data_IF_633566517229
#
_entry.id   IF_633566517229
#
_cell.length_a   1.000
_cell.length_b   1.000
_cell.length_c   1.000
_cell.angle_alpha   90.00
_cell.angle_beta   90.00
_cell.angle_gamma   90.00
#
_symmetry.space_group_name_H-M   'P 1'
#
loop_
_entity.id
_entity.type
_entity.pdbx_description
1 polymer ?
#
# COMPACT_ATOMS: atom_id res chain seq x y z
N UNK A 1 -6.09 -7.92 13.03
CA UNK A 1 -5.56 -8.44 12.16
C UNK A 1 -4.94 -7.27 11.53
N UNK A 2 -3.95 -6.69 11.41
CA UNK A 2 -3.21 -5.21 10.80
C UNK A 2 -3.03 -5.58 8.95
N UNK A 3 -3.59 -4.74 8.75
CA UNK A 3 -3.99 -4.26 7.04
C UNK A 3 -3.08 -3.75 6.89
N UNK A 4 -2.82 -2.41 7.17
CA UNK A 4 -1.69 -1.37 6.85
C UNK A 4 -1.06 -1.10 7.61
N UNK A 5 0.58 -0.63 7.43
CA UNK A 5 1.38 0.30 8.21
C UNK A 5 1.81 1.43 7.77
N UNK A 6 1.73 2.33 8.34
CA UNK A 6 2.25 3.76 8.23
C UNK A 6 3.07 4.60 9.27
N UNK A 7 4.17 4.39 8.95
CA UNK A 7 5.15 5.17 9.84
C UNK A 7 6.49 5.35 9.48
N UNK A 8 7.48 5.61 10.71
CA UNK A 8 8.94 5.76 10.21
C UNK A 8 9.67 4.56 9.76
N UNK A 9 10.79 4.70 8.27
CA UNK A 9 11.37 3.51 8.91
C UNK A 9 12.50 3.62 9.57
N UNK A 10 13.07 2.68 10.36
CA UNK A 10 13.57 2.79 11.25
C UNK A 10 14.95 1.96 11.45
N UNK A 11 14.26 0.86 10.77
CA UNK A 11 15.52 -0.07 9.72
C UNK A 11 15.44 -0.87 8.81
N UNK A 12 16.63 -1.41 8.32
CA UNK A 12 15.73 -1.73 6.29
C UNK A 12 17.19 -2.47 5.76
N UNK A 13 16.63 -4.20 6.05
CA UNK A 13 17.64 -5.30 5.07
C UNK A 13 16.89 -5.99 4.38
N UNK A 14 17.55 -6.60 3.25
CA UNK A 14 16.72 -7.60 2.41
C UNK A 14 16.10 -8.58 2.71
N UNK A 15 15.03 -8.46 2.69
CA UNK A 15 13.90 -9.55 2.95
C UNK A 15 13.09 -8.67 4.48
N UNK A 16 13.58 -8.04 5.18
CA UNK A 16 13.26 -7.35 6.22
C UNK A 16 12.61 -6.04 5.96
N UNK A 17 12.02 -5.10 7.28
CA UNK A 17 12.29 -3.96 7.36
C UNK A 17 11.63 -3.81 9.00
N UNK A 18 11.88 -2.50 9.68
CA UNK A 18 11.36 -2.59 10.66
C UNK A 18 10.85 -0.65 10.58
N UNK A 19 9.44 -0.69 10.90
CA UNK A 19 8.93 0.51 10.85
C UNK A 19 8.26 1.06 12.54
N UNK A 20 8.57 2.03 13.37
CA UNK A 20 8.06 2.81 14.00
C UNK A 20 6.60 3.61 13.52
N UNK A 21 5.89 3.00 14.45
CA UNK A 21 3.87 3.25 14.46
C UNK A 21 4.31 3.84 15.96
N UNK A 22 4.61 5.14 16.37
CA UNK A 22 3.67 6.08 17.52
C UNK A 22 4.83 5.08 18.79
N UNK A 23 6.47 4.88 18.23
CA UNK A 23 7.00 4.52 19.12
C UNK A 23 7.30 2.52 19.83
N UNK A 24 6.39 2.15 18.41
CA UNK A 24 6.57 0.70 18.65
C UNK A 24 6.94 0.33 17.05
N UNK A 25 7.97 -0.52 17.70
CA UNK A 25 8.89 -1.12 16.00
C UNK A 25 8.36 -2.21 15.55
N UNK A 26 7.54 -2.19 14.17
CA UNK A 26 7.30 -3.47 13.66
C UNK A 26 8.01 -3.54 12.83
N UNK A 27 8.72 -5.53 12.90
CA UNK A 27 9.12 -5.99 12.36
C UNK A 27 8.32 -6.68 11.10
N UNK A 28 8.68 -6.21 9.86
CA UNK A 28 7.88 -6.62 8.49
C UNK A 28 8.68 -7.71 7.84
N UNK A 29 8.61 -8.50 7.10
CA UNK A 29 9.44 -8.96 6.07
C UNK A 29 8.52 -8.74 4.85
N UNK A 30 9.57 -8.92 4.11
CA UNK A 30 9.28 -7.83 2.69
C UNK A 30 9.97 -8.43 1.91
N UNK A 31 9.41 -8.40 0.31
CA UNK A 31 9.74 -8.66 -1.09
C UNK A 31 11.13 -8.08 -1.43
N UNK A 32 11.94 -8.55 -2.25
CA UNK A 32 13.22 -7.96 -2.75
C UNK A 32 12.35 -6.82 -3.13
N UNK A 33 11.32 -6.37 -4.54
CA UNK A 33 11.16 -5.03 -5.42
C UNK A 33 10.52 -3.86 -4.29
N UNK A 34 10.03 -4.59 -3.28
CA UNK A 34 9.65 -3.70 -1.91
C UNK A 34 10.61 -3.43 -1.15
N UNK A 35 11.77 -3.62 -1.21
CA UNK A 35 12.88 -3.26 -0.40
C UNK A 35 13.45 -2.47 -1.24
N UNK A 36 13.78 -2.24 -3.10
CA UNK A 36 14.01 -1.55 -3.57
C UNK A 36 13.36 -0.52 -3.41
N UNK A 37 12.17 -0.29 -3.33
CA UNK A 37 10.79 0.57 -3.34
C UNK A 37 10.65 1.52 -2.27
N UNK A 38 11.56 1.06 -0.87
CA UNK A 38 11.45 1.59 0.41
C UNK A 38 12.35 2.93 0.54
N UNK A 39 12.46 3.84 0.18
CA UNK A 39 13.05 4.64 0.43
C UNK A 39 14.54 4.76 1.81
N UNK A 40 15.07 5.97 1.88
CA UNK A 40 16.13 5.66 2.88
C UNK A 40 15.69 5.26 4.12
N UNK A 41 16.36 5.22 5.47
CA UNK A 41 16.19 5.02 6.77
C UNK A 41 15.82 6.69 7.20
N UNK A 42 14.81 6.59 8.20
CA UNK A 42 14.55 8.18 8.62
C UNK A 42 13.39 8.54 7.91
N UNK A 43 12.77 7.97 6.70
CA UNK A 43 11.91 8.11 5.62
C UNK A 43 10.51 7.96 6.01
N UNK A 44 9.66 8.82 5.83
CA UNK A 44 8.34 7.87 6.23
C UNK A 44 7.72 6.96 5.02
N UNK A 45 6.74 6.05 5.45
CA UNK A 45 7.21 4.68 4.67
C UNK A 45 5.20 4.56 5.03
N UNK A 46 4.91 3.32 3.80
CA UNK A 46 3.83 3.14 3.71
C UNK A 46 3.37 1.86 2.83
N UNK A 47 3.41 0.39 3.89
CA UNK A 47 2.66 -0.69 3.51
C UNK A 47 1.47 -1.35 3.64
N UNK A 48 1.55 -1.85 3.07
CA UNK A 48 0.11 -2.79 2.66
C UNK A 48 0.63 -4.28 3.27
N UNK A 49 0.09 -4.65 4.76
CA UNK A 49 0.21 -5.87 5.49
C UNK A 49 -0.39 -6.75 5.42
N UNK A 50 0.14 -8.30 5.50
CA UNK A 50 -0.71 -9.27 5.91
C UNK A 50 0.05 -9.97 7.29
N UNK A 51 -1.23 -9.74 7.95
CA UNK A 51 -0.67 -10.74 9.29
C UNK A 51 -1.22 -12.15 9.37
N UNK A 52 -0.04 -13.13 9.30
CA UNK A 52 -0.25 -14.41 9.29
C UNK A 52 0.16 -14.89 11.20
N UNK A 53 -1.09 -15.60 11.21
CA UNK A 53 -1.02 -15.79 13.12
C UNK A 53 -1.07 -17.67 12.53
N UNK A 54 -0.44 -17.78 13.13
CA UNK A 54 -0.34 -19.84 14.01
C UNK A 54 0.24 -19.86 15.36
N UNK A 55 -0.51 -20.95 16.09
CA UNK A 55 -0.13 -21.31 17.33
C UNK A 55 1.22 -20.55 18.29
N UNK A 56 1.93 -20.53 17.38
CA UNK A 56 3.87 -20.01 17.79
C UNK A 56 3.91 -19.38 17.01
N UNK A 57 3.34 -18.53 15.96
CA UNK A 57 3.95 -17.68 15.19
C UNK A 57 3.36 -16.04 14.86
N UNK A 58 3.91 -15.25 14.89
CA UNK A 58 2.96 -13.98 14.72
C UNK A 58 3.97 -13.47 13.64
N UNK A 59 3.76 -13.05 12.49
CA UNK A 59 4.56 -12.59 11.46
C UNK A 59 4.22 -11.72 10.79
N UNK A 60 4.61 -10.37 9.80
CA UNK A 60 3.73 -9.68 9.53
C UNK A 60 4.88 -9.70 7.89
N UNK A 61 3.66 -9.72 6.85
CA UNK A 61 4.27 -9.65 5.73
C UNK A 61 3.79 -8.07 4.95
N UNK A 62 5.00 -7.44 4.60
CA UNK A 62 4.85 -6.41 3.86
C UNK A 62 4.78 -5.98 2.60
N UNK A 63 4.32 -5.31 1.91
CA UNK A 63 3.94 -4.92 0.34
C UNK A 63 3.78 -3.41 0.12
N UNK A 64 4.57 -2.91 -0.79
CA UNK A 64 4.83 -1.44 -1.56
C UNK A 64 2.99 -1.31 -2.14
N UNK A 65 2.62 -2.81 -2.84
CA UNK A 65 1.20 -2.14 -3.46
C UNK A 65 0.44 -3.23 -3.05
N UNK A 66 -0.79 -2.91 -3.17
CA UNK A 66 -1.96 -3.52 -3.03
C UNK A 66 -1.94 -5.03 -3.94
N UNK A 67 -1.61 -4.98 -5.18
CA UNK A 67 -2.05 -5.91 -6.11
C UNK A 67 -0.44 -7.24 -5.36
N UNK A 68 0.61 -6.95 -4.74
CA UNK A 68 1.05 -7.98 -4.55
C UNK A 68 0.44 -8.22 -3.38
N UNK A 69 0.34 -7.59 -2.51
CA UNK A 69 -0.55 -8.01 -1.13
C UNK A 69 -0.75 -9.03 -1.46
N UNK A 70 -2.73 -8.49 -2.40
CA UNK A 70 -3.28 -9.87 -2.94
C UNK A 70 -3.23 -10.95 -3.56
N UNK A 71 -2.14 -11.41 -4.31
CA UNK A 71 -0.93 -11.78 -5.10
C UNK A 71 -0.32 -12.78 -3.87
N UNK A 72 -0.03 -12.54 -3.23
CA UNK A 72 0.56 -13.58 -1.53
C UNK A 72 -0.64 -14.20 -0.96
N UNK A 73 -1.73 -13.64 -0.46
CA UNK A 73 -2.93 -14.27 -0.21
C UNK A 73 -2.99 -15.22 -1.31
N UNK A 74 -3.20 -15.23 -2.44
CA UNK A 74 -3.55 -16.04 -3.57
C UNK A 74 -2.27 -16.95 -3.29
N UNK A 75 -1.68 -16.82 -3.13
CA UNK A 75 -0.43 -18.23 -3.43
C UNK A 75 -0.51 -18.73 -1.46
N UNK A 76 -0.51 -18.01 -0.83
CA UNK A 76 -0.56 -18.86 0.79
C UNK A 76 -1.93 -19.49 0.36
N UNK A 77 -2.95 -19.62 -0.12
CA UNK A 77 -4.07 -20.38 -0.64
C UNK A 77 -3.43 -21.69 -1.59
N UNK A 78 -2.95 -21.62 -2.11
CA UNK A 78 -1.99 -22.81 -2.61
C UNK A 78 -1.50 -24.12 -1.71
N UNK A 79 -2.05 -25.03 -1.80
CA UNK A 79 -1.58 -26.32 -0.92
C UNK A 79 0.17 -26.33 -1.35
N UNK A 80 0.99 -26.51 -0.31
CA UNK A 80 2.55 -26.64 -0.03
C UNK A 80 2.57 -25.32 -0.54
N UNK A 81 2.42 -24.47 -0.62
CA UNK A 81 3.40 -23.12 -0.52
C UNK A 81 3.06 -22.55 0.83
N UNK A 82 4.27 -22.29 1.72
CA UNK A 82 4.02 -21.42 2.59
C UNK A 82 4.87 -20.05 2.33
N UNK A 83 4.04 -19.34 3.98
CA UNK A 83 4.95 -17.75 3.92
C UNK A 83 6.09 -17.57 3.00
N UNK A 84 7.40 -18.00 3.33
CA UNK A 84 8.53 -17.80 3.08
C UNK A 84 8.47 -18.25 1.51
N UNK A 85 7.86 -19.39 0.94
CA UNK A 85 8.36 -19.64 -0.47
C UNK A 85 7.25 -18.61 -1.14
N UNK A 86 6.17 -18.47 -0.59
CA UNK A 86 5.05 -17.10 -1.54
C UNK A 86 6.22 -15.87 -1.71
N UNK A 87 6.87 -15.60 -0.30
CA UNK A 87 7.62 -14.54 -0.50
C UNK A 87 8.95 -14.57 -1.36
N UNK A 88 9.44 -15.76 -1.64
CA UNK A 88 10.29 -16.00 -3.02
C UNK A 88 9.88 -16.10 -3.94
N UNK A 89 8.54 -16.20 -4.10
CA UNK A 89 8.08 -16.05 -5.73
C UNK A 89 8.03 -14.96 -6.23
N UNK A 90 7.62 -14.04 -5.54
CA UNK A 90 7.20 -12.25 -5.23
C UNK A 90 8.51 -11.86 -5.44
N UNK A 91 9.60 -11.88 -5.11
CA UNK A 91 10.76 -11.59 -4.86
C UNK A 91 11.52 -11.74 -6.52
N UNK A 92 11.43 -13.26 -7.22
CA UNK A 92 12.37 -13.69 -7.86
C UNK A 92 11.36 -12.94 -9.53
N UNK A 93 10.04 -13.55 -9.03
CA UNK A 93 9.87 -13.00 -10.56
C UNK A 93 8.91 -11.58 -10.48
N UNK A 94 8.77 -10.80 -9.39
CA UNK A 94 7.51 -10.45 -9.14
C UNK A 94 6.18 -10.48 -9.31
N UNK A 95 5.47 -9.57 -9.56
CA UNK A 95 3.78 -9.72 -9.41
C UNK A 95 3.25 -9.78 -11.03
N UNK A 96 3.92 -8.91 -11.95
CA UNK A 96 4.22 -9.05 -13.40
C UNK A 96 4.39 -10.68 -13.90
N UNK A 97 5.62 -10.56 -13.86
CA UNK A 97 6.04 -11.73 -14.48
C UNK A 97 5.50 -13.27 -13.89
N UNK A 98 4.95 -13.13 -12.29
CA UNK A 98 3.70 -14.18 -12.37
C UNK A 98 2.95 -14.63 -13.16
N UNK A 99 2.62 -13.24 -13.16
CA UNK A 99 0.83 -13.78 -13.88
C UNK A 99 1.03 -14.13 -15.17
N UNK A 100 2.27 -13.31 -15.83
CA UNK A 100 2.38 -13.56 -17.26
C UNK A 100 2.95 -15.50 -17.32
N UNK A 101 3.69 -15.84 -16.49
CA UNK A 101 3.76 -17.20 -15.96
C UNK A 101 2.99 -17.98 -15.88
N UNK A 102 2.19 -17.63 -15.24
CA UNK A 102 0.64 -18.92 -15.11
C UNK A 102 0.20 -18.65 -16.50
N UNK A 103 -0.13 -17.51 -16.86
CA UNK A 103 -0.81 -17.63 -18.65
C UNK A 103 -0.01 -18.14 -19.58
N UNK A 104 1.22 -18.63 -19.52
CA UNK A 104 1.92 -18.62 -20.67
C UNK A 104 2.53 -20.46 -19.80
N UNK A 105 1.87 -20.92 -18.66
CA UNK A 105 2.36 -21.88 -18.41
C UNK A 105 3.43 -22.72 -18.32
N UNK A 106 4.64 -21.39 -17.76
CA UNK A 106 5.72 -21.59 -17.54
C UNK A 106 6.05 -22.71 -16.55
N UNK A 107 6.41 -23.47 -16.43
CA UNK A 107 6.67 -24.50 -15.25
C UNK A 107 8.21 -24.23 -14.83
N UNK A 108 9.42 -24.14 -15.70
CA UNK A 108 10.41 -23.95 -15.58
C UNK A 108 10.97 -22.48 -15.07
N UNK A 109 10.42 -21.38 -15.26
CA UNK A 109 10.09 -20.58 -14.62
C UNK A 109 9.89 -20.20 -13.30
N UNK A 110 8.85 -20.73 -12.98
CA UNK A 110 8.12 -21.29 -11.37
C UNK A 110 9.09 -21.99 -10.33
N UNK A 111 10.73 -22.91 -11.32
CA UNK A 111 11.03 -23.73 -10.71
C UNK A 111 12.23 -23.42 -10.35
N UNK A 112 12.55 -22.38 -11.01
CA UNK A 112 13.81 -21.90 -10.61
C UNK A 112 13.80 -20.93 -9.57
N UNK A 113 12.81 -20.92 -8.83
CA UNK A 113 12.17 -20.02 -7.64
C UNK A 113 12.52 -21.31 -6.46
N UNK A 114 13.93 -20.65 -5.76
CA UNK A 114 14.42 -21.81 -4.74
C UNK A 114 13.07 -21.79 -3.34
N UNK A 115 13.38 -23.33 -3.20
CA UNK A 115 12.05 -24.17 -2.30
C UNK A 115 10.68 -24.52 -3.72
N UNK A 116 11.15 -24.12 -4.74
CA UNK A 116 9.27 -25.12 -5.43
C UNK A 116 10.27 -25.81 -6.40
N UNK A 117 9.46 -27.05 -5.68
CA UNK A 117 9.60 -28.43 -6.56
C UNK A 117 8.84 -28.19 -8.34
N UNK A 118 9.31 -29.39 -8.90
CA UNK A 118 8.62 -29.12 -10.45
C UNK A 118 6.70 -29.07 -10.33
N UNK A 119 6.72 -30.40 -9.07
CA UNK A 119 4.98 -30.68 -8.68
C UNK A 119 4.48 -29.23 -7.81
N UNK A 120 5.06 -28.63 -7.26
CA UNK A 120 4.96 -27.35 -6.92
C UNK A 120 4.25 -26.28 -7.65
N UNK A 121 5.07 -26.42 -8.62
CA UNK A 121 5.28 -25.42 -9.68
C UNK A 121 4.03 -25.89 -10.30
N UNK A 122 3.72 -26.57 -10.82
CA UNK A 122 2.37 -27.12 -11.61
C UNK A 122 1.21 -27.02 -10.43
N UNK A 123 1.48 -27.03 -9.81
CA UNK A 123 -0.01 -26.75 -8.61
C UNK A 123 -0.60 -25.19 -8.78
N UNK A 124 0.71 -24.66 -8.41
CA UNK A 124 0.87 -22.88 -8.37
C UNK A 124 0.35 -22.74 -9.74
N UNK A 125 0.70 -23.18 -10.98
CA UNK A 125 -0.11 -22.80 -12.32
C UNK A 125 -1.19 -23.32 -12.39
N UNK A 126 -1.96 -24.22 -11.82
CA UNK A 126 -3.54 -24.77 -11.74
C UNK A 126 -4.44 -23.81 -10.84
N UNK A 127 -3.65 -23.82 -9.61
CA UNK A 127 -4.40 -23.07 -8.35
C UNK A 127 -4.77 -22.02 -8.70
N UNK A 128 -3.20 -20.67 -9.11
CA UNK A 128 -3.15 -19.53 -9.64
C UNK A 128 -4.28 -18.81 -10.68
N UNK A 129 -4.08 -20.02 -11.59
CA UNK A 129 -4.79 -19.59 -13.25
C UNK A 129 -6.18 -19.34 -13.35
N UNK A 130 -7.16 -20.33 -12.51
CA UNK A 130 -8.43 -20.32 -11.91
C UNK A 130 -9.15 -18.79 -10.83
N UNK A 131 -7.48 -18.52 -9.92
CA UNK A 131 -7.85 -17.33 -8.89
C UNK A 131 -7.56 -16.13 -10.00
N UNK A 132 -6.22 -15.73 -10.24
CA UNK A 132 -5.69 -14.71 -11.36
C UNK A 132 -6.30 -13.82 -12.28
N UNK A 133 -7.74 -14.34 -12.72
CA UNK A 133 -8.57 -13.96 -13.74
C UNK A 133 -9.16 -12.86 -12.86
N UNK A 134 -9.62 -12.84 -12.42
CA UNK A 134 -10.44 -11.90 -11.42
C UNK A 134 -9.55 -10.82 -11.14
N UNK A 135 -8.11 -10.55 -10.81
CA UNK A 135 -7.00 -9.93 -10.89
C UNK A 135 -6.66 -9.08 -11.67
N UNK A 136 -6.49 -9.44 -12.81
CA UNK A 136 -6.67 -9.51 -14.25
C UNK A 136 -7.20 -7.66 -14.91
N UNK A 137 -8.72 -8.52 -14.30
CA UNK A 137 -10.18 -7.76 -14.17
C UNK A 137 -9.92 -6.34 -13.55
N UNK A 138 -9.32 -6.63 -12.78
CA UNK A 138 -9.19 -5.16 -11.53
C UNK A 138 -8.19 -4.19 -12.01
N UNK A 139 -6.80 -4.99 -12.52
CA UNK A 139 -5.49 -4.41 -12.47
C UNK A 139 -5.53 -2.96 -13.68
N UNK A 140 -6.43 -2.90 -14.74
CA UNK A 140 -7.04 -1.70 -15.38
C UNK A 140 -6.90 -0.17 -15.13
N UNK A 141 -7.40 -0.62 -13.54
CA UNK A 141 -7.37 0.63 -12.55
C UNK A 141 -6.87 0.98 -11.96
N UNK A 142 -5.22 0.70 -12.13
CA UNK A 142 -4.30 1.28 -11.08
C UNK A 142 -4.34 3.45 -11.54
N UNK A 143 -5.10 3.63 -10.25
CA UNK A 143 -5.09 5.34 -10.34
C UNK A 143 -3.45 5.78 -10.42
N UNK A 144 -3.33 6.49 -11.69
CA UNK A 144 -2.67 7.56 -11.84
C UNK A 144 -3.07 8.70 -11.01
N UNK A 145 -1.89 8.38 -10.14
CA UNK A 145 -1.57 9.55 -9.16
C UNK A 145 -1.71 10.85 -10.48
N UNK A 146 -3.05 11.50 -10.50
CA UNK A 146 -2.62 13.24 -10.95
C UNK A 146 -2.19 14.09 -9.61
N UNK A 147 -1.04 14.23 -9.47
CA UNK A 147 -0.62 15.34 -8.84
C UNK A 147 -1.31 16.60 -9.89
N UNK A 148 -2.12 17.59 -9.47
CA UNK A 148 -2.92 18.54 -9.54
C UNK A 148 -1.21 19.73 -10.63
N UNK A 149 -1.57 20.18 -11.88
CA UNK A 149 -3.01 21.23 -12.14
C UNK A 149 -3.17 21.06 -13.70
N UNK A 150 -3.88 20.95 -14.12
CA UNK A 150 -4.11 21.33 -15.59
C UNK A 150 -4.94 20.19 -16.32
N UNK A 151 -6.56 20.80 -17.05
CA UNK A 151 -7.19 20.22 -18.12
C UNK A 151 -8.46 19.76 -17.58
N UNK A 152 -9.25 20.55 -17.31
CA UNK A 152 -10.30 19.96 -17.10
C UNK A 152 -11.20 20.89 -17.87
N UNK A 153 -11.07 21.10 -19.37
CA UNK A 153 -11.78 21.22 -20.70
C UNK A 153 -12.06 20.54 -21.36
N UNK A 154 -12.70 19.36 -21.26
CA UNK A 154 -13.54 18.84 -22.11
C UNK A 154 -15.08 17.98 -21.60
N UNK A 155 -16.26 18.35 -21.42
CA UNK A 155 -17.46 17.73 -21.27
C UNK A 155 -18.70 18.35 -20.90
N UNK A 156 -18.57 19.13 -21.80
CA UNK A 156 -19.97 20.37 -22.00
C UNK A 156 -21.02 19.73 -23.29
N UNK A 157 -21.94 19.14 -23.34
CA UNK A 157 -23.12 19.18 -24.51
C UNK A 157 -22.99 17.50 -24.00
N UNK A 158 -24.43 17.25 -23.53
CA UNK A 158 -25.20 16.72 -23.82
C UNK A 158 -26.32 15.72 -22.95
N UNK A 159 -27.14 16.68 -22.25
CA UNK A 159 -28.29 16.04 -21.57
C UNK A 159 -29.70 17.26 -21.87
N UNK A 160 -30.77 16.67 -22.90
CA UNK A 160 -31.52 17.54 -22.74
C UNK A 160 -32.80 16.37 -21.98
N UNK A 161 -34.28 17.42 -21.35
CA UNK A 161 -34.88 17.16 -20.60
C UNK A 161 -34.68 17.04 -19.21
N UNK A 162 -35.31 17.80 -18.13
CA UNK A 162 -35.90 17.77 -17.39
C UNK A 162 -36.89 19.30 -17.01
N UNK A 163 -38.20 19.20 -17.32
CA UNK A 163 -38.71 20.45 -17.32
C UNK A 163 -39.12 20.35 -16.04
N UNK A 164 -39.10 22.56 -15.66
CA UNK A 164 -39.77 23.41 -15.45
C UNK A 164 -40.65 22.19 -13.66
N UNK A 165 -39.74 22.96 -12.42
CA UNK A 165 -40.92 24.24 -12.16
C UNK A 165 -39.93 24.69 -10.56
N UNK A 166 -40.11 26.12 -10.96
CA UNK A 166 -40.43 27.13 -9.69
C UNK A 166 -40.13 26.58 -8.01
N UNK A 167 -39.14 27.15 -7.46
CA UNK A 167 -39.29 28.27 -5.99
C UNK A 167 -38.25 28.74 -6.19
N UNK A 168 -38.75 30.27 -6.45
CA UNK A 168 -37.82 31.65 -6.17
C UNK A 168 -37.93 32.11 -4.57
N UNK A 169 -36.86 33.01 -4.79
CA UNK A 169 -36.66 33.70 -3.59
C UNK A 169 -35.31 32.89 -2.19
N UNK A 170 -34.51 34.08 -1.71
CA UNK A 170 -33.96 34.85 -1.60
C UNK A 170 -32.28 35.07 -1.71
N UNK A 171 -32.20 36.00 -2.46
CA UNK A 171 -30.74 36.77 -2.23
C UNK A 171 -31.12 37.38 -1.07
N UNK A 172 -30.06 38.44 -0.57
CA UNK A 172 -28.43 38.53 -0.53
C UNK A 172 -27.81 39.01 0.84
N UNK A 173 -26.90 38.56 0.85
CA UNK A 173 -25.39 39.81 1.77
C UNK A 173 -25.79 39.65 3.35
N UNK A 174 -24.53 39.13 3.72
CA UNK A 174 -23.46 40.51 4.50
C UNK A 174 -22.14 39.96 4.73
N UNK A 175 -21.28 40.59 3.93
CA UNK A 175 -20.08 40.97 4.17
C UNK A 175 -19.43 41.91 5.44
N UNK A 176 -18.69 41.34 6.46
CA UNK A 176 -17.44 42.21 7.23
C UNK A 176 -17.13 41.34 7.93
N UNK A 177 -15.53 40.36 7.94
CA UNK A 177 -14.35 41.60 7.84
C UNK A 177 -14.15 42.41 9.07
N UNK A 178 -13.12 42.07 9.70
CA UNK A 178 -12.62 42.68 10.48
C UNK A 178 -12.70 42.26 12.45
N UNK A 179 -11.61 42.23 13.21
CA UNK A 179 -10.47 42.07 13.28
C UNK A 179 -9.83 42.17 15.00
N UNK A 180 -9.18 41.55 15.41
CA UNK A 180 -8.41 42.13 16.78
C UNK A 180 -8.65 42.77 17.73
N UNK A 181 -8.27 41.89 18.85
CA UNK A 181 -7.92 42.44 19.90
C UNK A 181 -7.82 41.45 21.45
N UNK A 182 -6.55 41.12 21.00
CA UNK A 182 -5.84 42.06 23.10
C UNK A 182 -6.25 41.20 24.36
N UNK A 183 -5.46 40.53 25.12
CA UNK A 183 -3.70 41.21 25.31
C UNK A 183 -4.21 41.11 26.65
N UNK A 184 -3.22 39.93 27.53
CA UNK A 184 -2.53 40.86 29.01
C UNK A 184 -1.85 39.55 29.37
N UNK A 185 -0.44 39.37 29.22
CA UNK A 185 0.18 40.15 30.54
C UNK A 185 -0.35 39.70 31.79
N UNK A 186 0.81 38.48 32.97
CA UNK A 186 1.84 38.68 32.66
C UNK A 186 3.00 37.75 33.92
N UNK A 187 3.47 37.90 34.81
CA UNK A 187 5.02 38.39 34.54
C UNK A 187 6.34 37.44 34.91
N UNK A 188 7.18 37.15 34.06
CA UNK A 188 8.86 37.41 34.14
C UNK A 188 9.27 36.99 35.57
N UNK A 189 10.04 35.95 35.47
CA UNK A 189 11.79 36.06 35.80
C UNK A 189 12.07 36.30 37.27
N UNK A 190 13.38 36.44 38.01
CA UNK A 190 14.37 35.63 37.46
C UNK A 190 15.12 35.05 37.84
N UNK A 191 16.30 34.31 37.50
CA UNK A 191 17.48 34.01 37.71
C UNK A 191 18.31 32.76 37.86
N UNK A 192 19.39 32.11 37.92
CA UNK A 192 20.45 32.40 37.13
C UNK A 192 21.74 31.90 37.82
N UNK A 193 22.56 31.60 37.04
CA UNK A 193 24.14 31.07 37.31
C UNK A 193 24.05 29.75 36.95
N UNK A 194 25.06 29.37 35.90
CA UNK A 194 26.37 29.71 35.52
C UNK A 194 27.44 29.07 36.30
N UNK A 195 28.00 27.98 35.98
CA UNK A 195 29.57 28.21 35.98
C UNK A 195 30.22 27.10 36.32
N UNK A 196 30.77 25.93 35.14
CA UNK A 196 32.00 25.38 35.17
C UNK A 196 32.09 24.45 34.23
#
# INVERSE_FOLDING_TARGET
MIARLSGTLIDKQPGSAVVDVGGVGYQVSIPLPTYDELGEVGGRVDLYVHTHVRQDTFALFGFHTARDKEIFVRLLAVNGVGPRTALAVISGLGSTELIESVRARNVTRLSSVPGIGRKTAERILVDLADRLESIAARGGRSRRSRTGAAQLEQRVASVPGAAARDAQAAVPLSTRRCRDHGGASGPRRPGGHADA
#
